data_IF_866371225324
#
_entry.id   IF_866371225324
#
_cell.length_a   1.000
_cell.length_b   1.000
_cell.length_c   1.000
_cell.angle_alpha   90.00
_cell.angle_beta   90.00
_cell.angle_gamma   90.00
#
_symmetry.space_group_name_H-M   'P 1'
#
loop_
_entity.id
_entity.type
_entity.pdbx_description
1 polymer ?
#
# COMPACT_ATOMS: atom_id res chain seq x y z
N UNK A 1 2.03 15.43 5.97
CA UNK A 1 1.44 14.28 5.09
C UNK A 1 2.33 13.30 4.78
N UNK A 2 1.65 11.95 4.83
CA UNK A 2 2.49 10.48 5.06
C UNK A 2 2.90 10.66 3.34
N UNK A 3 3.71 9.18 3.11
CA UNK A 3 4.11 9.02 2.05
C UNK A 3 3.19 8.47 1.16
N UNK A 4 2.28 7.91 1.34
CA UNK A 4 0.91 7.20 0.67
C UNK A 4 0.07 8.42 0.57
N UNK A 5 0.45 9.33 1.15
CA UNK A 5 -0.48 11.09 0.76
C UNK A 5 -0.11 11.52 -0.47
N UNK A 6 1.39 11.66 -0.54
CA UNK A 6 2.12 12.01 -1.52
C UNK A 6 1.88 11.38 -2.75
N UNK A 7 2.29 9.43 -2.65
CA UNK A 7 2.00 8.67 -3.24
C UNK A 7 0.53 9.69 -4.67
N UNK A 8 -0.50 9.18 -3.68
CA UNK A 8 -1.91 9.74 -4.03
C UNK A 8 -2.30 11.07 -5.00
N UNK A 9 -1.66 11.85 -4.29
CA UNK A 9 -0.96 13.18 -5.07
C UNK A 9 -0.57 13.06 -6.83
N UNK A 10 0.45 11.97 -6.57
CA UNK A 10 1.27 12.68 -7.91
C UNK A 10 0.51 11.73 -9.08
N UNK A 11 -0.80 10.64 -8.67
CA UNK A 11 -1.31 10.13 -9.59
C UNK A 11 -1.97 10.79 -11.01
N UNK A 12 -1.83 10.85 -12.05
CA UNK A 12 -2.22 11.67 -13.23
C UNK A 12 -2.81 10.72 -14.45
N UNK A 13 -3.23 11.19 -14.99
CA UNK A 13 -4.33 10.86 -16.58
C UNK A 13 -3.33 9.94 -16.89
N UNK A 14 -2.10 10.12 -16.77
CA UNK A 14 -1.04 9.41 -17.77
C UNK A 14 -0.45 8.22 -17.59
N UNK A 15 -0.16 8.53 -16.04
CA UNK A 15 0.31 7.49 -15.02
C UNK A 15 0.21 7.67 -13.83
N UNK A 16 0.37 6.29 -13.12
CA UNK A 16 -0.07 6.04 -11.37
C UNK A 16 1.35 6.73 -10.70
N UNK A 17 2.85 6.58 -11.28
CA UNK A 17 3.59 7.55 -10.61
C UNK A 17 4.77 7.12 -12.03
N UNK A 18 5.64 8.40 -11.57
CA UNK A 18 6.79 8.35 -12.69
C UNK A 18 7.44 7.21 -12.75
N UNK A 19 8.45 7.19 -13.81
CA UNK A 19 9.33 6.21 -13.47
C UNK A 19 10.77 6.14 -12.60
N UNK A 20 11.00 7.40 -12.14
CA UNK A 20 12.10 7.44 -10.82
C UNK A 20 11.32 8.04 -9.50
N UNK A 21 10.31 7.42 -9.55
CA UNK A 21 9.82 8.26 -8.09
C UNK A 21 10.43 7.39 -7.03
N UNK A 22 11.07 8.30 -6.06
CA UNK A 22 11.22 8.44 -4.72
C UNK A 22 10.50 8.09 -3.71
N UNK A 23 9.12 8.75 -4.27
CA UNK A 23 8.05 8.64 -3.30
C UNK A 23 7.56 6.96 -3.22
N UNK A 24 7.95 6.22 -4.62
CA UNK A 24 7.27 4.98 -5.04
C UNK A 24 8.34 4.43 -3.89
N UNK A 25 9.83 4.33 -3.85
CA UNK A 25 10.53 3.69 -2.98
C UNK A 25 10.61 3.98 -2.16
N UNK A 26 10.28 4.87 -1.39
CA UNK A 26 9.93 5.58 0.51
C UNK A 26 8.76 4.58 0.09
N UNK A 27 7.73 4.20 -0.41
CA UNK A 27 6.65 3.51 -0.01
C UNK A 27 6.60 2.05 0.00
N UNK A 28 7.47 1.71 -0.99
CA UNK A 28 7.61 0.52 -0.69
C UNK A 28 8.40 -0.15 0.73
N UNK A 29 9.94 0.40 1.11
CA UNK A 29 10.52 -0.02 2.11
C UNK A 29 9.25 0.38 3.01
N UNK A 30 8.23 1.12 3.56
CA UNK A 30 7.83 1.51 4.42
C UNK A 30 6.75 0.45 4.32
N UNK A 31 6.13 -0.26 3.55
CA UNK A 31 5.30 -1.21 3.44
C UNK A 31 5.83 -2.27 4.01
N UNK A 32 7.39 -2.76 3.35
CA UNK A 32 8.43 -3.86 3.77
C UNK A 32 8.67 -4.18 5.18
N UNK A 33 8.48 -2.36 5.92
CA UNK A 33 9.32 -2.46 6.92
C UNK A 33 8.48 -2.11 8.44
N UNK A 34 7.07 -1.26 8.21
CA UNK A 34 6.27 -1.02 9.14
C UNK A 34 5.85 -1.50 9.82
N UNK A 35 5.61 -1.86 11.09
CA UNK A 35 4.90 -2.86 11.76
C UNK A 35 3.47 -2.88 11.68
N UNK A 36 2.72 -4.24 11.76
CA UNK A 36 1.43 -4.33 11.21
C UNK A 36 0.55 -4.40 12.46
N UNK A 37 -0.32 -3.08 12.60
CA UNK A 37 -1.26 -2.77 13.41
C UNK A 37 -2.48 -3.26 13.56
N UNK A 38 -3.08 -3.43 12.08
CA UNK A 38 -4.29 -4.34 12.19
C UNK A 38 -4.26 -5.26 10.72
N UNK A 39 -5.28 -6.95 10.94
CA UNK A 39 -4.94 -7.51 9.59
C UNK A 39 -6.26 -8.13 9.64
N UNK A 40 -7.15 -7.75 8.82
CA UNK A 40 -8.44 -7.74 8.40
C UNK A 40 -8.88 -8.67 7.28
N UNK A 41 -9.70 -10.03 7.02
CA UNK A 41 -9.74 -11.07 5.93
C UNK A 41 -10.83 -9.96 5.06
N UNK A 42 -10.77 -9.47 4.07
CA UNK A 42 -11.18 -9.03 3.26
C UNK A 42 -12.23 -9.74 2.27
N UNK A 43 -13.71 -9.64 2.73
CA UNK A 43 -15.00 -10.69 2.34
C UNK A 43 -15.02 -10.59 0.81
N UNK A 44 -15.38 -11.54 0.04
CA UNK A 44 -15.84 -11.29 -1.44
C UNK A 44 -14.25 -11.86 -2.42
N UNK A 45 -15.04 -12.64 -3.22
CA UNK A 45 -13.87 -13.26 -4.17
C UNK A 45 -13.78 -14.46 -3.97
N UNK A 46 -12.47 -14.77 -4.75
CA UNK A 46 -12.75 -16.31 -5.32
C UNK A 46 -11.30 -16.86 -4.48
N UNK A 47 -10.53 -15.85 -4.28
CA UNK A 47 -9.43 -16.13 -3.30
C UNK A 47 -8.78 -15.68 -2.06
N UNK A 48 -8.02 -16.39 -1.19
CA UNK A 48 -7.87 -15.50 0.23
C UNK A 48 -7.15 -14.50 0.48
N UNK A 49 -7.75 -13.36 0.33
CA UNK A 49 -7.20 -11.52 0.47
C UNK A 49 -7.08 -11.32 1.74
N UNK A 50 -5.88 -10.26 2.44
CA UNK A 50 -5.94 -9.68 3.60
C UNK A 50 -6.02 -8.25 3.71
N UNK A 51 -6.42 -7.30 4.49
CA UNK A 51 -6.06 -5.91 4.45
C UNK A 51 -5.12 -5.57 5.75
N UNK A 52 -4.42 -5.31 5.28
CA UNK A 52 -3.73 -4.90 6.75
C UNK A 52 -3.06 -3.50 7.12
N UNK A 53 -3.66 -2.94 8.05
CA UNK A 53 -3.26 -1.79 8.70
C UNK A 53 -2.16 -1.67 8.97
N UNK A 54 -1.17 -0.14 8.78
CA UNK A 54 0.20 0.01 9.00
C UNK A 54 -0.46 1.40 9.79
N UNK A 55 0.83 1.80 10.74
CA UNK A 55 0.49 3.00 11.36
C UNK A 55 0.02 4.59 10.47
N UNK A 56 0.13 5.24 10.61
CA UNK A 56 -0.33 6.42 9.80
C UNK A 56 -1.60 6.70 8.68
N UNK A 57 -2.09 5.63 9.06
CA UNK A 57 -3.52 5.12 8.14
C UNK A 57 -3.22 4.83 6.39
N UNK A 58 -2.03 3.72 6.72
CA UNK A 58 -1.19 2.92 5.40
C UNK A 58 -2.69 1.66 5.42
N UNK A 59 -2.91 1.29 4.82
CA UNK A 59 -3.49 0.10 3.88
C UNK A 59 -2.99 -0.59 3.02
N UNK A 60 -2.69 -1.75 3.24
CA UNK A 60 -2.61 -2.57 1.42
C UNK A 60 -3.20 -3.92 1.72
N UNK A 61 -3.45 -4.74 0.34
CA UNK A 61 -4.27 -5.33 0.23
C UNK A 61 -2.80 -6.54 -0.28
N UNK A 62 -3.09 -7.61 1.18
CA UNK A 62 -2.17 -8.69 1.29
C UNK A 62 -2.38 -10.08 0.58
N UNK A 63 -1.85 -10.52 -0.23
CA UNK A 63 -2.03 -11.80 -0.99
C UNK A 63 -0.95 -13.04 -0.24
N UNK A 64 -1.42 -13.89 0.08
CA UNK A 64 -0.35 -15.24 0.89
C UNK A 64 0.21 -15.71 -0.40
N UNK A 65 0.93 -16.10 0.11
CA UNK A 65 1.83 -17.04 -0.87
C UNK A 65 0.78 -18.60 -1.20
N UNK A 66 0.95 -19.45 -2.50
CA UNK A 66 0.23 -20.83 -2.40
C UNK A 66 0.83 -21.80 -1.78
#
# INVERSE_FOLDING_TARGET
MTTLQKFHLQISRLELYPKDSEVVDQLLHEMATKPIVHVAQKEGGTQLKLVIDYPDDLQALFKPMR
#
